data_IF_407407203906
#
_entry.id   IF_407407203906
#
_cell.length_a   1.000
_cell.length_b   1.000
_cell.length_c   1.000
_cell.angle_alpha   90.00
_cell.angle_beta   90.00
_cell.angle_gamma   90.00
#
_symmetry.space_group_name_H-M   'P 1'
#
loop_
_entity.id
_entity.type
_entity.pdbx_description
1 polymer ?
#
# COMPACT_ATOMS: atom_id res chain seq x y z
N UNK A 1 41.92 -22.46 -39.29
CA UNK A 1 40.88 -23.02 -38.67
C UNK A 1 39.82 -22.54 -39.46
N UNK A 2 38.88 -23.48 -40.03
CA UNK A 2 37.40 -22.75 -41.01
C UNK A 2 36.57 -22.05 -39.92
N UNK A 3 36.53 -20.58 -39.98
CA UNK A 3 35.44 -20.07 -39.34
C UNK A 3 34.20 -20.73 -39.28
N UNK A 4 33.46 -21.27 -38.50
CA UNK A 4 31.85 -21.49 -37.84
C UNK A 4 30.85 -20.28 -37.90
N UNK A 5 30.32 -19.68 -38.49
CA UNK A 5 28.85 -18.73 -38.13
C UNK A 5 28.01 -19.69 -37.24
N UNK A 6 27.79 -18.65 -36.04
CA UNK A 6 26.35 -19.18 -35.02
C UNK A 6 25.47 -18.34 -35.21
N UNK A 7 24.33 -18.83 -35.35
CA UNK A 7 23.46 -18.58 -35.56
C UNK A 7 22.25 -18.63 -34.54
N UNK A 8 21.88 -17.56 -33.47
CA UNK A 8 21.18 -17.52 -32.59
C UNK A 8 19.70 -17.40 -32.92
N UNK A 9 18.90 -18.40 -32.45
CA UNK A 9 17.31 -17.43 -32.41
C UNK A 9 17.28 -16.40 -31.38
N UNK A 10 16.31 -15.64 -31.58
CA UNK A 10 15.74 -14.40 -30.94
C UNK A 10 14.91 -14.56 -29.72
N UNK A 11 14.61 -14.33 -28.69
CA UNK A 11 13.85 -14.85 -27.77
C UNK A 11 14.22 -15.62 -26.54
N UNK A 12 13.35 -16.09 -25.44
CA UNK A 12 13.34 -16.61 -24.56
C UNK A 12 12.08 -17.88 -25.14
N UNK A 13 12.28 -19.04 -25.12
CA UNK A 13 11.60 -20.67 -25.73
C UNK A 13 11.74 -21.26 -24.31
N UNK A 14 10.94 -21.91 -23.77
CA UNK A 14 10.91 -22.44 -22.57
C UNK A 14 9.83 -23.60 -23.08
N UNK A 15 8.60 -23.44 -23.96
CA UNK A 15 8.16 -24.61 -24.34
C UNK A 15 9.03 -25.99 -24.71
N UNK A 16 10.40 -25.84 -24.94
CA UNK A 16 11.07 -27.05 -24.96
C UNK A 16 11.67 -27.27 -23.84
N UNK A 17 12.45 -28.69 -23.58
CA UNK A 17 13.83 -28.46 -22.92
C UNK A 17 14.75 -27.70 -23.43
N UNK A 18 16.16 -27.63 -22.20
CA UNK A 18 17.64 -26.99 -22.37
C UNK A 18 18.28 -27.58 -23.62
N UNK A 19 18.07 -29.10 -23.55
CA UNK A 19 18.83 -30.38 -24.47
C UNK A 19 17.86 -29.61 -25.70
N UNK A 20 16.62 -29.79 -26.36
CA UNK A 20 16.31 -29.66 -27.26
C UNK A 20 16.23 -28.14 -28.17
N UNK A 21 16.18 -27.19 -27.16
CA UNK A 21 16.25 -25.91 -27.56
C UNK A 21 17.34 -25.50 -28.44
N UNK A 22 18.12 -26.02 -29.09
CA UNK A 22 19.25 -26.06 -30.05
C UNK A 22 19.21 -24.31 -30.63
N UNK A 23 20.13 -23.71 -30.35
CA UNK A 23 20.86 -22.35 -31.27
C UNK A 23 19.54 -21.48 -30.22
N UNK A 24 19.36 -21.92 -29.80
CA UNK A 24 18.07 -20.73 -28.64
C UNK A 24 18.42 -20.32 -27.01
N UNK A 25 17.41 -19.67 -26.64
CA UNK A 25 18.13 -19.24 -25.22
C UNK A 25 16.62 -19.82 -24.30
N UNK A 26 16.80 -20.28 -23.92
CA UNK A 26 16.32 -20.94 -22.75
C UNK A 26 15.71 -20.22 -21.05
N UNK A 27 16.79 -19.43 -20.87
CA UNK A 27 16.83 -18.38 -19.64
C UNK A 27 17.33 -17.24 -19.92
N UNK A 28 17.26 -16.27 -20.06
CA UNK A 28 18.01 -14.75 -20.06
C UNK A 28 17.42 -14.03 -18.74
N UNK A 29 18.02 -13.59 -17.93
CA UNK A 29 18.44 -12.20 -17.00
C UNK A 29 18.82 -10.87 -17.95
N UNK A 30 17.89 -9.43 -18.05
CA UNK A 30 19.19 -8.54 -17.84
C UNK A 30 19.37 -8.63 -19.31
N UNK A 31 18.45 -8.81 -20.00
CA UNK A 31 18.99 -9.36 -21.53
C UNK A 31 17.23 -8.64 -22.39
N UNK A 32 17.74 -7.93 -23.46
CA UNK A 32 16.55 -7.70 -24.67
C UNK A 32 17.12 -8.19 -25.86
N UNK A 33 15.97 -8.52 -26.54
CA UNK A 33 16.53 -8.83 -28.05
C UNK A 33 16.17 -7.42 -29.30
N UNK A 34 17.00 -7.01 -29.48
CA UNK A 34 17.23 -5.79 -30.45
C UNK A 34 17.48 -6.51 -31.89
N UNK A 35 17.00 -6.62 -33.22
CA UNK A 35 17.21 -6.92 -34.73
C UNK A 35 17.85 -8.57 -34.39
N UNK A 36 16.85 -9.14 -33.27
CA UNK A 36 17.70 -10.76 -33.66
C UNK A 36 18.84 -11.09 -32.49
N UNK A 37 19.35 -9.80 -31.74
CA UNK A 37 21.07 -9.97 -31.39
C UNK A 37 20.22 -9.64 -29.75
N UNK A 38 21.08 -11.13 -28.74
CA UNK A 38 20.74 -10.34 -27.60
C UNK A 38 21.46 -9.58 -26.70
N UNK A 39 21.16 -7.90 -26.36
CA UNK A 39 21.73 -6.80 -25.94
C UNK A 39 21.34 -6.74 -24.31
N UNK A 40 22.63 -6.41 -23.35
CA UNK A 40 22.36 -6.21 -22.39
C UNK A 40 21.22 -4.88 -21.94
N UNK A 41 20.13 -5.07 -21.26
CA UNK A 41 19.42 -3.97 -20.72
C UNK A 41 20.39 -3.54 -19.90
N UNK A 42 20.58 -2.17 -20.03
CA UNK A 42 21.00 -1.21 -18.96
C UNK A 42 20.94 -1.26 -17.87
N UNK A 43 21.45 -0.97 -16.87
CA UNK A 43 20.82 -0.59 -15.33
C UNK A 43 19.80 -0.01 -15.06
N UNK A 44 18.67 -0.64 -14.18
CA UNK A 44 17.92 0.33 -13.63
C UNK A 44 18.50 1.39 -12.94
N UNK A 45 17.55 3.23 -13.14
CA UNK A 45 17.89 3.97 -12.08
C UNK A 45 17.35 4.06 -11.57
N UNK A 46 17.05 4.71 -10.20
CA UNK A 46 15.95 5.36 -9.32
C UNK A 46 15.63 6.66 -10.13
N UNK A 47 13.92 6.86 -10.15
CA UNK A 47 13.83 8.00 -11.12
C UNK A 47 13.52 9.26 -9.29
N UNK A 48 13.14 8.43 -8.09
CA UNK A 48 12.96 9.28 -6.93
C UNK A 48 13.84 8.65 -5.28
N UNK A 49 14.41 9.36 -4.83
CA UNK A 49 14.91 9.32 -3.41
C UNK A 49 13.88 9.06 -2.52
N UNK A 50 13.17 9.45 -2.62
CA UNK A 50 11.69 9.07 -1.79
C UNK A 50 11.00 7.86 -2.30
N UNK A 51 10.50 7.32 -1.03
CA UNK A 51 9.64 6.15 -0.89
C UNK A 51 8.07 6.75 -0.40
N UNK A 52 7.48 5.46 -0.71
CA UNK A 52 5.86 5.99 -0.68
C UNK A 52 5.60 4.19 0.46
N UNK A 53 4.47 4.22 1.24
CA UNK A 53 4.10 3.35 1.90
C UNK A 53 2.95 2.16 1.30
N UNK A 54 3.19 1.03 1.57
CA UNK A 54 2.55 -0.37 0.65
C UNK A 54 3.44 -0.63 -0.22
N UNK A 55 2.57 -1.54 -1.33
CA UNK A 55 2.57 -2.03 -2.55
C UNK A 55 2.25 -1.62 -3.19
N UNK A 56 2.78 -1.36 -4.76
CA UNK A 56 2.09 -0.41 -5.61
C UNK A 56 1.56 -1.56 -6.39
N UNK A 57 0.18 -1.13 -6.70
CA UNK A 57 -0.87 -1.95 -7.51
C UNK A 57 -1.35 -1.32 -8.30
N UNK A 58 -1.51 -0.40 -8.88
CA UNK A 58 -1.59 0.61 -9.91
C UNK A 58 -0.99 2.37 -10.31
N UNK A 59 -0.53 2.37 -11.16
CA UNK A 59 0.15 3.38 -11.84
C UNK A 59 -0.24 3.88 -13.21
N UNK A 60 -0.60 5.17 -12.69
CA UNK A 60 -1.01 5.74 -14.20
C UNK A 60 -0.55 7.04 -14.31
N UNK A 61 0.07 7.56 -15.17
CA UNK A 61 0.86 8.78 -15.85
C UNK A 61 -0.04 9.77 -16.75
N UNK A 62 0.10 11.01 -16.16
CA UNK A 62 -0.42 11.60 -17.61
C UNK A 62 0.72 13.14 -17.51
N UNK A 63 -0.15 13.97 -18.29
CA UNK A 63 1.32 15.38 -18.43
C UNK A 63 0.02 16.57 -18.42
N UNK A 64 0.35 17.17 -17.54
CA UNK A 64 -0.80 18.80 -17.48
C UNK A 64 -0.19 19.23 -18.53
N UNK A 65 -1.18 20.42 -18.91
CA UNK A 65 -1.22 21.91 -19.93
C UNK A 65 0.26 22.63 -19.45
N UNK A 66 0.62 22.31 -18.45
CA UNK A 66 1.55 23.39 -18.25
C UNK A 66 2.99 22.76 -18.48
N UNK A 67 3.07 21.30 -19.27
CA UNK A 67 4.13 20.28 -19.08
C UNK A 67 4.63 19.86 -18.27
N UNK A 68 3.95 19.61 -17.16
CA UNK A 68 4.27 19.27 -15.69
C UNK A 68 3.74 17.48 -15.96
N UNK A 69 5.02 16.43 -15.94
CA UNK A 69 4.60 14.73 -15.45
C UNK A 69 4.35 14.50 -14.30
N UNK A 70 3.24 13.89 -14.40
CA UNK A 70 2.48 13.25 -12.89
C UNK A 70 2.48 12.06 -13.08
N UNK A 71 2.84 11.37 -11.73
CA UNK A 71 2.69 9.90 -11.55
C UNK A 71 1.41 9.78 -10.53
N UNK A 72 0.41 8.93 -10.62
CA UNK A 72 -0.25 8.61 -9.93
C UNK A 72 0.03 7.04 -9.32
N UNK A 73 0.10 7.02 -8.04
CA UNK A 73 0.48 5.29 -7.69
C UNK A 73 -0.62 4.98 -6.40
N UNK A 74 -1.01 4.36 -6.64
CA UNK A 74 -1.96 3.13 -6.00
C UNK A 74 -1.63 2.07 -5.62
N UNK A 75 -1.08 2.27 -3.96
CA UNK A 75 -0.65 0.98 -3.26
C UNK A 75 -2.21 0.36 -2.29
N UNK A 76 -1.78 -0.26 -1.76
CA UNK A 76 -3.15 -1.38 -0.69
C UNK A 76 -2.68 -0.42 0.93
N UNK A 77 -2.03 0.70 0.73
CA UNK A 77 -2.53 1.39 1.74
C UNK A 77 -2.96 2.41 1.93
N UNK A 78 -2.72 3.35 0.03
CA UNK A 78 -2.22 4.77 -0.09
C UNK A 78 -2.59 5.22 -0.94
N UNK A 79 -2.28 6.41 -1.23
CA UNK A 79 -2.67 7.33 -2.76
C UNK A 79 -1.87 8.13 -3.00
N UNK A 80 -1.26 7.92 -3.82
CA UNK A 80 -0.13 9.18 -3.83
C UNK A 80 0.00 9.75 -5.48
N UNK A 81 0.46 10.93 -5.83
CA UNK A 81 0.70 11.25 -6.53
C UNK A 81 2.23 12.10 -6.72
N UNK A 82 2.97 11.89 -7.29
CA UNK A 82 4.67 11.36 -7.48
C UNK A 82 4.57 12.81 -8.65
N UNK A 83 5.28 14.33 -8.30
CA UNK A 83 5.95 14.82 -8.96
C UNK A 83 6.82 15.63 -8.50
N UNK A 84 8.26 15.38 -9.30
CA UNK A 84 9.57 15.98 -9.55
C UNK A 84 10.20 15.41 -8.25
N UNK A 85 10.14 13.44 -7.86
CA UNK A 85 10.78 12.83 -7.26
C UNK A 85 10.01 12.85 -5.83
N UNK A 86 9.11 13.73 -5.44
CA UNK A 86 8.25 14.02 -4.20
C UNK A 86 6.79 13.12 -4.38
N UNK A 87 6.50 11.72 -3.21
CA UNK A 87 5.22 11.51 -3.41
C UNK A 87 4.41 12.27 -2.10
N UNK A 88 3.37 12.64 -2.38
CA UNK A 88 2.16 13.64 -2.09
C UNK A 88 1.49 12.71 -1.70
N UNK A 89 0.85 12.19 -0.92
CA UNK A 89 0.16 11.63 0.33
C UNK A 89 -1.42 12.29 -0.45
N UNK A 90 -2.29 11.62 -1.23
CA UNK A 90 -3.83 12.17 -1.29
C UNK A 90 -4.91 11.22 -1.24
N UNK A 91 -4.30 10.31 -0.24
CA UNK A 91 -5.65 9.34 0.28
C UNK A 91 -6.95 10.08 0.74
N UNK A 92 -8.11 9.58 -0.11
CA UNK A 92 -9.14 9.93 0.46
C UNK A 92 -9.83 9.82 2.19
N UNK A 93 -10.52 10.83 2.64
CA UNK A 93 -10.75 11.14 3.54
C UNK A 93 -11.74 10.56 3.96
N UNK A 94 -12.54 9.53 4.86
CA UNK A 94 -14.03 8.35 4.84
C UNK A 94 -14.88 9.40 5.54
N UNK A 95 -13.87 9.93 6.73
CA UNK A 95 -14.96 10.57 7.38
C UNK A 95 -13.89 11.65 8.95
N UNK A 96 -14.25 12.84 9.16
CA UNK A 96 -13.74 13.36 10.22
C UNK A 96 -14.60 13.53 11.36
N UNK A 97 -14.05 12.85 12.33
CA UNK A 97 -14.98 13.25 13.69
C UNK A 97 -14.54 14.14 15.12
N UNK A 98 -14.75 14.30 15.88
CA UNK A 98 -14.20 15.29 17.29
C UNK A 98 -14.77 13.87 18.01
N UNK A 99 -13.40 14.22 18.94
CA UNK A 99 -13.20 13.06 19.37
C UNK A 99 -13.55 13.43 21.17
N UNK A 100 -14.03 12.29 22.53
CA UNK A 100 -14.28 13.30 23.16
C UNK A 100 -13.41 13.73 23.75
N UNK A 101 -13.49 14.52 25.36
CA UNK A 101 -12.36 15.12 26.11
C UNK A 101 -11.64 13.92 26.64
N UNK A 102 -9.89 14.11 26.75
CA UNK A 102 -8.92 13.14 26.83
C UNK A 102 -9.26 12.17 26.04
N UNK A 103 -9.34 11.64 24.90
CA UNK A 103 -9.31 10.58 24.17
C UNK A 103 -8.00 9.41 24.05
N UNK A 104 -7.22 10.06 24.46
CA UNK A 104 -6.11 9.05 24.48
C UNK A 104 -5.63 8.89 26.13
N UNK A 105 -5.90 7.26 26.30
CA UNK A 105 -5.18 6.85 27.66
C UNK A 105 -3.51 6.45 26.96
N UNK A 106 -2.75 6.95 27.78
CA UNK A 106 -1.19 6.25 27.72
C UNK A 106 -0.56 5.05 29.02
N UNK A 107 -0.07 4.28 28.48
CA UNK A 107 -0.14 3.50 29.91
C UNK A 107 1.69 3.61 29.91
N UNK A 108 2.55 4.20 29.94
CA UNK A 108 3.67 4.30 30.21
C UNK A 108 4.45 3.65 28.87
N UNK A 109 4.08 3.28 27.73
CA UNK A 109 4.95 2.00 26.62
C UNK A 109 4.39 3.51 25.30
N UNK A 110 4.90 2.89 24.14
CA UNK A 110 4.35 3.82 23.03
C UNK A 110 2.84 3.35 22.65
N UNK A 111 2.40 2.09 23.28
CA UNK A 111 1.46 1.96 22.40
C UNK A 111 -0.22 2.72 23.32
N UNK A 112 -0.73 3.55 22.67
CA UNK A 112 -1.90 4.10 22.89
C UNK A 112 -3.28 3.95 22.78
N UNK A 113 -4.18 3.61 23.90
CA UNK A 113 -5.33 3.46 23.58
C UNK A 113 -6.52 4.47 23.36
N UNK A 114 -7.05 5.14 22.43
CA UNK A 114 -7.93 5.78 21.45
C UNK A 114 -9.17 5.41 21.83
N UNK A 115 -10.08 6.49 22.73
CA UNK A 115 -11.58 6.38 22.96
C UNK A 115 -12.38 7.15 21.75
N UNK A 116 -12.74 6.37 20.64
CA UNK A 116 -13.48 7.08 19.46
C UNK A 116 -14.66 6.50 19.13
N UNK A 117 -15.43 6.89 19.46
CA UNK A 117 -17.23 5.99 19.93
C UNK A 117 -17.62 5.96 18.22
N UNK A 118 -18.24 4.75 18.05
CA UNK A 118 -18.72 4.32 16.45
C UNK A 118 -17.94 4.48 15.54
N UNK A 119 -16.26 4.50 15.66
CA UNK A 119 -15.79 4.95 14.51
C UNK A 119 -15.75 4.20 13.51
N UNK A 120 -16.02 3.42 13.47
CA UNK A 120 -15.96 2.23 11.73
C UNK A 120 -14.90 2.30 11.37
N UNK A 121 -13.93 2.28 11.42
CA UNK A 121 -12.45 1.40 11.23
C UNK A 121 -11.99 0.12 10.97
N UNK A 122 -11.03 -0.09 10.42
CA UNK A 122 -10.87 -1.96 10.17
C UNK A 122 -9.28 -1.73 10.88
N UNK A 123 -8.79 -2.40 11.48
CA UNK A 123 -7.46 -2.78 11.70
C UNK A 123 -6.66 -2.54 10.69
N UNK A 124 -5.97 -1.73 10.34
CA UNK A 124 -4.86 -0.99 9.32
C UNK A 124 -5.39 0.28 8.77
N UNK A 125 -6.43 0.56 9.01
CA UNK A 125 -6.77 1.74 8.45
C UNK A 125 -5.67 2.79 9.32
N UNK A 126 -5.95 4.03 8.05
CA UNK A 126 -4.90 5.29 8.94
C UNK A 126 -6.23 6.31 9.49
N UNK A 127 -5.53 6.84 10.24
CA UNK A 127 -6.17 8.14 10.77
C UNK A 127 -5.45 9.11 11.13
N UNK A 128 -5.41 10.58 11.20
CA UNK A 128 -4.87 11.96 11.34
C UNK A 128 -5.67 12.37 12.11
N UNK A 129 -4.88 12.62 13.53
CA UNK A 129 -5.01 13.52 14.72
C UNK A 129 -4.67 15.04 14.49
N UNK A 130 -5.15 15.94 14.72
CA UNK A 130 -5.04 17.07 14.82
C UNK A 130 -5.96 17.81 15.91
N UNK A 131 -5.43 18.97 16.71
CA UNK A 131 -5.71 20.04 17.72
C UNK A 131 -5.93 19.18 19.16
N UNK A 132 -4.81 18.15 19.28
CA UNK A 132 -4.45 17.25 20.66
C UNK A 132 -3.38 18.77 21.30
N UNK A 133 -3.86 18.81 22.84
CA UNK A 133 -2.76 19.43 23.66
C UNK A 133 -2.71 18.92 24.71
N UNK A 134 -1.87 19.57 25.35
CA UNK A 134 -0.92 19.22 26.50
C UNK A 134 0.67 18.54 26.52
N UNK A 135 0.82 17.66 27.10
CA UNK A 135 2.82 17.61 27.17
C UNK A 135 2.78 16.42 26.31
N UNK A 136 1.47 15.63 26.05
CA UNK A 136 2.03 14.26 24.53
C UNK A 136 1.46 14.99 23.20
N UNK A 137 1.27 16.28 23.45
CA UNK A 137 0.32 17.00 21.56
C UNK A 137 1.93 16.45 20.52
N UNK A 138 2.69 16.22 20.63
CA UNK A 138 4.25 16.82 19.63
C UNK A 138 3.92 14.94 19.33
N UNK A 139 3.70 14.24 20.27
CA UNK A 139 3.48 12.78 19.96
C UNK A 139 2.35 11.99 19.45
N UNK A 140 1.29 12.73 19.62
CA UNK A 140 -0.06 12.52 19.57
C UNK A 140 -0.65 13.17 17.86
N UNK A 141 -0.37 14.58 17.71
CA UNK A 141 -0.69 15.40 16.24
C UNK A 141 0.08 14.84 15.32
N UNK A 142 -0.48 13.67 14.64
CA UNK A 142 0.00 13.37 13.11
C UNK A 142 -0.92 11.95 12.80
N UNK A 143 -0.68 11.20 11.62
CA UNK A 143 -1.16 10.26 11.07
C UNK A 143 -0.56 9.18 11.74
N UNK A 144 -1.65 8.24 11.91
CA UNK A 144 -0.91 6.50 12.71
C UNK A 144 -1.88 5.77 12.25
N UNK A 145 -1.48 4.67 11.85
CA UNK A 145 -2.08 3.42 11.66
C UNK A 145 -2.63 2.39 12.99
N UNK A 146 -3.66 2.41 12.71
CA UNK A 146 -4.86 1.92 14.13
C UNK A 146 -5.01 0.45 14.21
N UNK A 147 -5.14 -0.06 15.31
CA UNK A 147 -5.39 -1.91 15.29
C UNK A 147 -6.91 -1.38 16.16
N UNK A 148 -8.15 -2.47 15.50
CA UNK A 148 -9.10 -1.80 16.30
C UNK A 148 -9.11 -3.06 17.71
N UNK A 149 -9.62 -2.44 18.29
CA UNK A 149 -9.84 -3.20 19.95
C UNK A 149 -11.31 -4.01 19.62
N UNK A 150 -12.61 -2.65 19.59
CA UNK A 150 -13.62 -2.65 19.42
C UNK A 150 -14.57 -1.76 18.94
N UNK A 151 -15.92 -1.68 18.90
CA UNK A 151 -16.35 -0.59 18.09
C UNK A 151 -16.57 0.96 18.66
N UNK A 152 -16.05 0.97 19.69
CA UNK A 152 -15.40 2.41 19.90
C UNK A 152 -13.98 2.72 20.88
N UNK A 153 -13.07 1.50 20.78
CA UNK A 153 -11.60 1.77 21.08
C UNK A 153 -10.75 0.92 19.86
N UNK A 154 -9.56 2.21 19.56
CA UNK A 154 -8.29 1.18 19.15
C UNK A 154 -7.43 1.38 19.42
N UNK A 155 -5.55 1.07 19.42
CA UNK A 155 -4.61 1.50 19.59
C UNK A 155 -3.94 2.15 18.73
N UNK A 156 -2.81 2.96 18.80
CA UNK A 156 -1.71 3.58 18.09
C UNK A 156 -0.67 3.52 18.61
N UNK A 157 0.06 3.48 17.95
CA UNK A 157 1.60 3.05 17.67
C UNK A 157 2.65 4.85 18.19
N UNK A 158 2.56 5.09 19.32
CA UNK A 158 3.84 6.47 18.90
C UNK A 158 4.91 6.06 18.69
N UNK A 159 6.07 7.31 18.37
CA UNK A 159 6.93 7.01 18.23
C UNK A 159 7.86 7.07 19.77
N UNK A 160 7.45 7.32 20.50
CA UNK A 160 8.18 7.55 22.29
C UNK A 160 6.40 7.23 22.97
N UNK A 161 6.88 6.87 24.51
CA UNK A 161 6.34 6.40 25.80
C UNK A 161 5.33 7.78 25.74
N UNK A 162 3.86 7.34 26.30
CA UNK A 162 3.08 8.53 26.45
C UNK A 162 2.90 7.63 27.97
N UNK A 163 3.02 9.02 28.43
CA UNK A 163 2.39 8.97 30.03
C UNK A 163 1.20 8.57 30.42
N UNK A 164 1.24 7.48 31.98
CA UNK A 164 -0.01 6.99 32.20
C UNK A 164 -1.03 8.05 32.50
N UNK A 165 -2.27 7.79 32.19
CA UNK A 165 -3.46 8.59 32.26
C UNK A 165 -4.09 9.28 30.59
N UNK A 166 -5.20 9.81 30.88
CA UNK A 166 -5.88 10.38 30.17
C UNK A 166 -5.11 11.77 29.53
N UNK A 167 -5.55 11.85 28.14
CA UNK A 167 -4.46 13.18 27.63
C UNK A 167 -5.26 13.64 26.59
N UNK A 168 -5.05 14.99 25.85
CA UNK A 168 -5.68 15.00 24.30
C UNK A 168 -6.39 16.33 24.13
N UNK A 169 -7.18 17.18 25.90
CA UNK A 169 -7.75 17.78 25.10
C UNK A 169 -9.20 17.76 24.77
N UNK A 170 -9.84 18.77 25.02
CA UNK A 170 -11.39 18.47 24.56
C UNK A 170 -11.86 18.77 22.76
N UNK A 171 -10.49 18.97 22.28
CA UNK A 171 -11.34 19.79 20.65
C UNK A 171 -10.35 18.41 19.47
N UNK A 172 -10.01 17.81 20.07
CA UNK A 172 -9.81 16.71 19.05
C UNK A 172 -10.22 15.93 17.86
N UNK A 173 -9.82 16.82 16.80
CA UNK A 173 -10.34 15.89 15.63
C UNK A 173 -9.44 14.90 14.91
N UNK A 174 -10.19 13.73 14.71
CA UNK A 174 -9.52 12.32 14.14
C UNK A 174 -10.07 12.11 12.56
N UNK A 175 -9.30 12.48 11.68
CA UNK A 175 -9.60 12.28 10.20
C UNK A 175 -9.07 10.82 9.76
N UNK A 176 -10.61 9.93 9.45
CA UNK A 176 -10.38 8.98 9.05
C UNK A 176 -10.13 8.78 7.58
N UNK A 177 -9.30 8.04 7.05
CA UNK A 177 -8.46 7.67 5.72
C UNK A 177 -9.33 6.58 5.24
N UNK A 178 -9.90 6.15 3.92
CA UNK A 178 -10.77 5.21 3.28
C UNK A 178 -9.94 3.65 3.84
N UNK A 179 -10.66 2.54 3.47
CA UNK A 179 -10.24 1.59 3.71
C UNK A 179 -9.95 1.06 1.82
N UNK A 180 -8.34 0.96 2.06
CA UNK A 180 -7.85 0.37 1.16
C UNK A 180 -7.50 -1.34 0.62
N UNK A 181 -8.68 -2.13 1.83
CA UNK A 181 -8.61 -3.34 1.15
C UNK A 181 -7.26 -4.00 2.13
N UNK A 182 -8.13 -5.52 2.00
CA UNK A 182 -6.66 -6.11 2.64
C UNK A 182 -5.26 -6.49 1.60
N UNK A 183 -4.28 -6.48 2.27
CA UNK A 183 -2.56 -6.82 1.87
C UNK A 183 -2.65 -8.00 0.80
N UNK A 184 -3.68 -9.09 1.16
CA UNK A 184 -3.86 -10.43 0.79
C UNK A 184 -5.05 -10.83 0.54
N UNK A 185 -5.39 -11.34 -0.71
CA UNK A 185 -6.52 -12.38 -0.75
C UNK A 185 -6.89 -13.26 0.00
N UNK A 186 -6.93 -13.93 1.24
CA UNK A 186 -7.43 -14.76 1.68
C UNK A 186 -8.35 -15.93 1.06
N UNK A 187 -8.57 -17.24 -0.07
CA UNK A 187 -9.90 -17.71 -0.28
C UNK A 187 -10.26 -17.92 0.88
N UNK A 188 -11.64 -18.20 0.22
CA UNK A 188 -12.81 -18.24 1.26
C UNK A 188 -13.17 -19.69 1.55
N UNK A 189 -12.88 -20.20 0.86
CA UNK A 189 -12.76 -22.06 0.71
C UNK A 189 -11.77 -22.72 0.45
N UNK A 190 -11.25 -24.24 0.92
CA UNK A 190 -10.21 -24.58 -0.14
C UNK A 190 -8.93 -24.70 0.65
N UNK A 191 -7.76 -25.19 0.10
CA UNK A 191 -6.12 -25.06 0.25
C UNK A 191 -5.91 -23.58 0.14
N UNK A 192 -5.48 -22.82 1.60
CA UNK A 192 -5.36 -21.89 2.07
C UNK A 192 -5.69 -20.77 3.08
N UNK A 193 -7.68 -21.62 2.62
CA UNK A 193 -7.97 -20.96 3.54
C UNK A 193 -7.87 -20.80 5.19
N UNK A 194 -7.05 -20.13 5.49
CA UNK A 194 -7.30 -19.92 7.04
C UNK A 194 -5.53 -20.57 7.47
N UNK A 195 -5.74 -20.82 9.06
CA UNK A 195 -4.57 -21.36 9.84
C UNK A 195 -5.01 -23.03 9.49
N UNK A 196 -3.94 -23.46 9.44
CA UNK A 196 -3.77 -25.38 9.64
C UNK A 196 -4.30 -25.54 10.72
N UNK A 197 -5.63 -26.49 10.53
CA UNK A 197 -6.13 -26.82 11.91
C UNK A 197 -7.20 -26.17 12.12
N UNK A 198 -7.74 -25.39 11.99
CA UNK A 198 -9.06 -24.25 12.04
C UNK A 198 -10.07 -24.74 12.08
N UNK A 199 -10.37 -25.68 12.06
CA UNK A 199 -11.54 -26.53 11.37
C UNK A 199 -11.76 -28.10 10.34
N UNK A 200 -12.90 -28.41 10.47
CA UNK A 200 -12.95 -29.49 9.49
C UNK A 200 -12.81 -28.95 8.07
N UNK A 201 -12.12 -29.95 7.04
CA UNK A 201 -12.10 -29.84 5.89
C UNK A 201 -13.24 -29.26 4.84
N UNK A 202 -12.92 -28.08 4.65
CA UNK A 202 -13.51 -27.64 3.50
C UNK A 202 -14.19 -26.41 4.15
N UNK A 203 -14.72 -25.83 5.44
CA UNK A 203 -14.72 -24.74 5.75
C UNK A 203 -13.76 -23.94 5.94
N UNK A 204 -14.25 -22.29 4.79
CA UNK A 204 -13.61 -21.25 4.62
C UNK A 204 -13.69 -20.33 5.68
N UNK A 205 -13.04 -19.34 5.97
CA UNK A 205 -12.72 -18.17 6.73
C UNK A 205 -14.02 -17.59 6.57
N UNK A 206 -14.71 -16.84 7.69
CA UNK A 206 -15.81 -16.07 7.91
C UNK A 206 -15.28 -14.79 7.20
N UNK A 207 -14.30 -14.60 7.02
CA UNK A 207 -13.67 -13.02 6.62
C UNK A 207 -13.47 -13.14 5.12
N UNK A 208 -14.30 -12.01 4.79
CA UNK A 208 -14.54 -11.86 3.61
C UNK A 208 -13.31 -11.03 3.20
N UNK A 209 -11.97 -10.60 2.89
CA UNK A 209 -11.20 -9.70 2.88
C UNK A 209 -11.08 -9.17 1.11
N UNK A 210 -11.62 -8.43 0.69
CA UNK A 210 -11.03 -8.34 -0.60
C UNK A 210 -10.55 -7.52 -1.59
N UNK A 211 -9.60 -8.24 -1.87
CA UNK A 211 -8.29 -7.05 -2.59
C UNK A 211 -9.24 -5.96 -3.35
N UNK A 212 -9.09 -4.60 -2.90
CA UNK A 212 -9.20 -3.60 -3.71
C UNK A 212 -8.48 -2.54 -4.75
N UNK A 213 -8.46 -2.33 -5.34
CA UNK A 213 -7.73 -1.72 -6.73
C UNK A 213 -7.83 -0.36 -6.96
N UNK A 214 -7.03 0.81 -7.23
CA UNK A 214 -7.56 1.75 -7.66
C UNK A 214 -7.36 1.92 -9.17
N UNK A 215 -8.51 2.27 -9.45
CA UNK A 215 -9.36 2.79 -11.09
C UNK A 215 -8.21 4.25 -10.59
N UNK A 216 -7.83 4.38 -11.79
CA UNK A 216 -7.18 5.84 -12.21
C UNK A 216 -7.56 6.14 -13.49
N UNK A 217 -7.96 7.14 -13.72
CA UNK A 217 -8.19 8.06 -14.91
C UNK A 217 -8.16 9.41 -15.00
N UNK A 218 -7.64 10.17 -15.96
CA UNK A 218 -7.69 12.03 -15.41
C UNK A 218 -8.58 12.21 -17.04
N UNK A 219 -9.30 13.49 -16.09
CA UNK A 219 -10.37 14.43 -16.82
C UNK A 219 -10.23 15.50 -16.94
N UNK A 220 -9.13 15.31 -18.34
CA UNK A 220 -8.56 16.86 -18.71
C UNK A 220 -6.98 17.15 -17.78
N UNK A 221 -6.99 18.48 -16.81
CA UNK A 221 -6.15 18.33 -15.85
C UNK A 221 -6.11 17.55 -14.33
N UNK A 222 -7.45 16.99 -14.29
CA UNK A 222 -7.95 16.21 -12.92
C UNK A 222 -7.87 14.74 -12.77
N UNK A 223 -7.30 14.14 -11.96
CA UNK A 223 -7.27 12.68 -12.17
C UNK A 223 -8.83 12.46 -11.15
N UNK A 224 -9.40 11.63 -11.85
CA UNK A 224 -10.20 10.46 -11.18
C UNK A 224 -9.70 9.36 -10.83
N UNK A 225 -10.39 8.84 -9.33
CA UNK A 225 -9.68 7.92 -9.13
C UNK A 225 -10.63 7.56 -7.87
N UNK A 226 -10.82 5.82 -8.22
CA UNK A 226 -11.79 5.05 -7.73
C UNK A 226 -11.24 3.68 -7.11
N UNK A 227 -11.48 3.07 -5.80
CA UNK A 227 -11.48 2.43 -5.52
C UNK A 227 -12.89 1.25 -5.79
N UNK A 228 -12.28 0.16 -6.31
CA UNK A 228 -13.02 -1.20 -6.88
C UNK A 228 -12.62 -2.17 -6.01
N UNK A 229 -13.52 -2.90 -5.70
CA UNK A 229 -13.53 -4.02 -4.96
C UNK A 229 -13.39 -5.45 -5.96
N UNK A 230 -12.86 -5.90 -5.92
CA UNK A 230 -12.04 -7.39 -6.54
C UNK A 230 -13.27 -8.64 -5.74
#
# INVERSE_FOLDING_TARGET
MPLKKLTLRPGVNRENTRYTNENGWYECDKVRFRQGTPEKIGGWQRISSSTFLGVCRSLWNWVTLGSLNLLGVGTNLKFYIEKGGAYNDITPLRATTTLPLDPFTGNGTTTVTVNAPAHGAVTGDFVTFSGVTGASAALLNGEFQLTVVNVNTYTITTSSSVPIGATGGAAVSAAYQINTGAAFSVPITGWGAGTWGSGPWGTGTVTNSPIRLWNQKNWGEITLQEIIDQ
#
